data_IF_805744494722
#
_entry.id   IF_805744494722
#
_cell.length_a   1.000
_cell.length_b   1.000
_cell.length_c   1.000
_cell.angle_alpha   90.00
_cell.angle_beta   90.00
_cell.angle_gamma   90.00
#
_symmetry.space_group_name_H-M   'P 1'
#
loop_
_entity.id
_entity.type
_entity.pdbx_description
1 polymer ?
#
# COMPACT_ATOMS: atom_id res chain seq x y z
N UNK A 1 -8.12 -0.54 1.79
CA UNK A 1 -7.88 -0.83 2.77
C UNK A 1 -8.79 -0.39 4.40
N UNK A 2 -8.10 0.64 4.40
CA UNK A 2 -8.71 2.00 5.55
C UNK A 2 -10.19 2.20 5.01
N UNK A 3 -10.00 3.03 3.70
CA UNK A 3 -11.40 3.26 2.83
C UNK A 3 -12.40 2.44 2.70
N UNK A 4 -12.09 1.09 2.68
CA UNK A 4 -12.79 -0.12 2.60
C UNK A 4 -13.60 -0.32 4.30
N UNK A 5 -12.71 -0.31 4.72
CA UNK A 5 -13.35 -0.41 6.41
C UNK A 5 -14.19 0.80 6.55
N UNK A 6 -13.62 2.23 6.11
CA UNK A 6 -14.59 3.16 6.46
C UNK A 6 -16.24 3.06 5.71
N UNK A 7 -16.17 2.14 4.50
CA UNK A 7 -17.30 2.20 3.50
C UNK A 7 -18.17 0.68 4.78
N UNK A 8 -17.49 0.23 4.78
CA UNK A 8 -18.00 -1.23 5.98
C UNK A 8 -18.66 -0.69 6.71
N UNK A 9 -18.75 -0.07 7.59
CA UNK A 9 -18.74 0.88 8.65
C UNK A 9 -20.29 1.75 8.35
N UNK A 10 -20.54 2.32 7.37
CA UNK A 10 -21.41 3.28 6.84
C UNK A 10 -22.53 2.15 6.50
N UNK A 11 -21.99 1.13 5.97
CA UNK A 11 -23.00 0.23 4.94
C UNK A 11 -23.65 -0.81 6.06
N UNK A 12 -22.89 -1.07 7.45
CA UNK A 12 -23.35 -1.56 8.60
C UNK A 12 -23.75 -1.27 9.49
N UNK A 13 -24.34 0.12 9.63
CA UNK A 13 -24.75 1.23 10.44
C UNK A 13 -26.33 -0.22 11.00
N UNK A 14 -25.97 0.21 12.10
CA UNK A 14 -27.14 -0.65 13.30
C UNK A 14 -27.15 -2.22 12.94
N UNK A 15 -26.36 -2.45 12.22
CA UNK A 15 -26.13 -4.93 12.23
C UNK A 15 -24.97 -5.09 12.05
N UNK A 16 -24.63 -6.27 12.15
CA UNK A 16 -23.52 -6.85 12.22
C UNK A 16 -23.49 -7.16 10.10
N UNK A 17 -22.00 -6.76 10.02
CA UNK A 17 -21.18 -6.93 8.56
C UNK A 17 -21.95 -8.46 8.06
N UNK A 18 -21.62 -9.05 7.13
CA UNK A 18 -22.05 -10.67 6.24
C UNK A 18 -20.81 -11.01 6.33
N UNK A 19 -20.50 -12.46 6.21
CA UNK A 19 -19.31 -13.13 5.40
C UNK A 19 -19.24 -12.50 3.96
N UNK A 20 -19.93 -12.03 3.37
CA UNK A 20 -19.70 -11.22 1.78
C UNK A 20 -19.07 -9.95 2.13
N UNK A 21 -19.44 -9.36 3.27
CA UNK A 21 -18.87 -7.97 3.08
C UNK A 21 -17.66 -7.64 3.89
N UNK A 22 -17.27 -9.11 4.45
CA UNK A 22 -15.99 -9.30 5.45
C UNK A 22 -14.92 -9.84 4.46
N UNK A 23 -15.22 -10.18 3.23
CA UNK A 23 -14.28 -11.02 2.27
C UNK A 23 -13.05 -10.01 1.85
N UNK A 24 -13.42 -8.79 1.86
CA UNK A 24 -11.86 -8.31 1.67
C UNK A 24 -10.98 -8.14 2.33
N UNK A 25 -11.41 -8.42 3.97
CA UNK A 25 -10.29 -8.46 5.10
C UNK A 25 -9.66 -9.65 4.97
N UNK A 26 -10.35 -10.42 4.52
CA UNK A 26 -9.02 -12.03 4.14
C UNK A 26 -8.51 -12.00 2.91
N UNK A 27 -9.14 -11.17 2.07
CA UNK A 27 -7.97 -10.84 0.80
C UNK A 27 -6.93 -9.59 1.04
N UNK A 28 -7.71 -8.95 2.01
CA UNK A 28 -6.40 -8.11 2.18
C UNK A 28 -5.28 -8.38 3.33
N UNK A 29 -5.72 -9.71 4.07
CA UNK A 29 -4.96 -10.13 4.79
C UNK A 29 -3.36 -11.36 3.90
N UNK A 30 -4.04 -12.05 2.69
CA UNK A 30 -3.16 -12.72 2.10
C UNK A 30 -2.30 -11.86 1.30
N UNK A 31 -2.59 -10.60 0.92
CA UNK A 31 -1.66 -9.97 0.13
C UNK A 31 -1.09 -8.88 1.59
N UNK A 32 -1.27 -9.01 2.28
CA UNK A 32 -0.26 -7.99 3.83
C UNK A 32 1.22 -8.69 3.74
N UNK A 33 1.83 -9.58 3.71
CA UNK A 33 2.98 -10.19 4.34
C UNK A 33 4.10 -9.54 2.88
N UNK A 34 3.37 -9.73 1.19
CA UNK A 34 3.69 -9.16 0.33
C UNK A 34 4.11 -7.90 0.67
N UNK A 35 3.22 -6.67 0.62
CA UNK A 35 2.77 -5.51 0.40
C UNK A 35 3.92 -4.79 1.78
N UNK A 36 4.04 -5.88 2.78
CA UNK A 36 5.50 -5.85 4.43
C UNK A 36 6.38 -5.35 3.65
N UNK A 37 7.03 -7.16 2.98
CA UNK A 37 8.71 -7.32 2.49
C UNK A 37 8.65 -5.99 1.13
N UNK A 38 7.46 -5.56 0.44
CA UNK A 38 7.74 -4.49 -0.74
C UNK A 38 8.11 -3.39 -0.15
N UNK A 39 7.30 -2.78 1.17
CA UNK A 39 7.61 -1.37 2.17
C UNK A 39 9.47 -1.51 2.35
N UNK A 40 9.78 -2.73 3.05
CA UNK A 40 10.85 -2.95 3.83
C UNK A 40 12.22 -2.74 2.87
N UNK A 41 11.95 -3.35 2.02
CA UNK A 41 12.77 -3.66 0.73
C UNK A 41 12.91 -2.21 -0.17
N UNK A 42 11.92 -1.21 -0.33
CA UNK A 42 12.14 0.25 -0.99
C UNK A 42 12.68 1.41 0.26
N UNK A 43 12.31 0.98 1.20
CA UNK A 43 12.52 1.39 2.95
C UNK A 43 14.44 1.61 2.77
N UNK A 44 14.74 0.09 2.66
CA UNK A 44 16.48 -0.43 3.25
C UNK A 44 16.93 0.41 1.55
N UNK A 45 16.42 0.58 0.25
CA UNK A 45 17.24 0.92 -1.01
C UNK A 45 16.80 2.47 -1.16
N UNK A 46 15.94 3.17 0.00
CA UNK A 46 15.30 4.68 -0.56
C UNK A 46 16.57 5.78 -0.69
N UNK A 47 17.38 6.07 -0.40
CA UNK A 47 18.73 7.08 -0.11
C UNK A 47 19.71 6.71 -1.34
N UNK A 48 19.60 5.09 -1.98
CA UNK A 48 20.01 4.77 -3.27
C UNK A 48 19.31 5.12 -4.57
N UNK A 49 17.75 4.84 -4.34
CA UNK A 49 16.92 5.06 -5.10
C UNK A 49 16.78 6.46 -5.46
N UNK A 50 16.73 7.56 -4.53
CA UNK A 50 17.18 8.94 -4.52
C UNK A 50 18.13 9.52 -4.97
N UNK A 51 19.44 8.80 -4.78
CA UNK A 51 20.80 9.19 -5.79
C UNK A 51 20.89 9.15 -6.78
N UNK A 52 20.05 7.88 -7.43
CA UNK A 52 20.54 7.15 -8.97
C UNK A 52 19.43 8.01 -9.78
N UNK A 53 17.99 8.64 -9.38
CA UNK A 53 17.19 9.31 -9.88
C UNK A 53 18.15 10.41 -9.95
N UNK A 54 18.67 11.43 -9.01
CA UNK A 54 19.38 12.55 -9.13
C UNK A 54 20.48 12.60 -10.31
N UNK A 55 21.17 11.39 -10.27
CA UNK A 55 22.42 11.08 -11.20
C UNK A 55 21.94 11.04 -12.60
N UNK A 56 20.75 10.43 -12.62
CA UNK A 56 19.79 10.31 -14.50
C UNK A 56 19.36 11.53 -14.41
N UNK A 57 19.03 12.35 -13.38
CA UNK A 57 18.22 13.50 -13.63
C UNK A 57 19.74 14.69 -14.12
N UNK A 58 20.09 14.62 -13.66
CA UNK A 58 21.63 15.23 -13.78
C UNK A 58 22.48 15.10 -15.46
N UNK A 59 22.53 13.25 -15.63
CA UNK A 59 22.78 13.27 -16.95
C UNK A 59 21.75 13.57 -18.53
N UNK A 60 20.33 13.20 -17.74
CA UNK A 60 19.62 14.30 -18.94
C UNK A 60 19.36 15.84 -19.40
N UNK A 61 19.98 16.09 -18.23
CA UNK A 61 19.94 18.04 -18.05
C UNK A 61 21.80 18.44 -17.49
N UNK A 62 22.40 18.16 -18.66
CA UNK A 62 23.95 18.81 -18.51
C UNK A 62 23.59 19.91 -18.45
N UNK A 63 23.80 20.94 -17.97
CA UNK A 63 24.08 22.36 -17.71
C UNK A 63 25.27 22.45 -18.41
#
# INVERSE_FOLDING_TARGET
MLSQIQTLLRDTEGRYATDTELQFLEDYSKGFPQRLRAYQSLRKQERTLIQQTYNQLRKQHPS
#
